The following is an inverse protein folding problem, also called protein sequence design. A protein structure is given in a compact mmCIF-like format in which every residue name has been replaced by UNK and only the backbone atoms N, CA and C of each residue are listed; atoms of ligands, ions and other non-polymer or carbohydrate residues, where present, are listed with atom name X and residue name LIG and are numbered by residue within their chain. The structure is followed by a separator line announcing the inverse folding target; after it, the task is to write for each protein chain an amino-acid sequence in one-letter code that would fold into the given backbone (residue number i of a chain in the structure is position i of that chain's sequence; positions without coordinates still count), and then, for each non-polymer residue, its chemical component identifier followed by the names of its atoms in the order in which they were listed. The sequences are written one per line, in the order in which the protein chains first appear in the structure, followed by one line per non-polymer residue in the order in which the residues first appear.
data_IF_020039164565
#
_entry.id   IF_020039164565
#
_cell.length_a   1.000
_cell.length_b   1.000
_cell.length_c   1.000
_cell.angle_alpha   90.00
_cell.angle_beta   90.00
_cell.angle_gamma   90.00
#
_symmetry.space_group_name_H-M   'P 1'
#
loop_
_entity.id
_entity.type
_entity.pdbx_description
1 polymer ?
#
# COMPACT_ATOMS: atom_id res chain seq x y z
N UNK A 1 -7.07 27.03 5.32
CA UNK A 1 -6.59 25.52 6.14
C UNK A 1 -4.78 25.89 6.04
N UNK A 2 -4.73 25.93 7.68
CA UNK A 2 -3.34 25.98 7.93
C UNK A 2 -2.26 25.30 7.03
N UNK A 3 -0.99 25.67 6.96
CA UNK A 3 0.31 24.90 6.45
C UNK A 3 0.12 23.27 6.98
N UNK A 4 -0.20 23.16 8.37
CA UNK A 4 0.19 21.97 9.03
C UNK A 4 -0.86 20.60 8.50
N UNK A 5 -1.86 21.12 8.20
CA UNK A 5 -3.42 20.59 7.82
C UNK A 5 -3.12 20.28 6.39
N UNK A 6 -2.02 21.40 5.46
CA UNK A 6 -2.48 20.72 3.89
C UNK A 6 -1.21 19.34 4.02
N UNK A 7 0.05 19.41 4.93
CA UNK A 7 0.95 18.59 5.18
C UNK A 7 0.58 17.18 5.88
N UNK A 8 -0.24 17.80 6.76
CA UNK A 8 -1.37 16.10 7.72
C UNK A 8 -2.21 15.68 6.10
N UNK A 9 -2.83 16.54 5.65
CA UNK A 9 -3.72 15.52 4.23
C UNK A 9 -3.14 14.99 3.32
N UNK A 10 -1.50 15.88 3.36
CA UNK A 10 -0.88 15.18 1.89
C UNK A 10 -0.25 13.98 2.40
N UNK A 11 0.33 13.54 3.85
CA UNK A 11 0.62 12.39 4.21
C UNK A 11 -0.19 11.53 4.37
N UNK A 12 -1.18 11.65 4.98
CA UNK A 12 -2.47 10.88 5.25
C UNK A 12 -2.91 10.45 4.02
N UNK A 13 -2.96 10.97 2.55
CA UNK A 13 -3.00 10.41 1.49
C UNK A 13 -2.14 9.41 0.99
N UNK A 14 -1.25 8.99 1.62
CA UNK A 14 0.13 8.52 1.17
C UNK A 14 -0.57 6.75 2.10
N UNK A 15 -1.05 6.97 2.82
CA UNK A 15 -1.23 5.69 4.20
C UNK A 15 -2.15 4.97 3.00
N UNK A 16 -2.79 5.09 2.22
CA UNK A 16 -3.30 3.79 1.48
C UNK A 16 -2.37 3.27 0.28
N UNK A 17 -1.55 4.02 -0.12
CA UNK A 17 -0.44 3.70 -1.29
C UNK A 17 0.51 2.88 -0.42
N UNK A 18 0.95 2.96 1.14
CA UNK A 18 1.61 2.27 1.86
C UNK A 18 1.02 1.50 2.24
N UNK A 19 -0.50 0.90 2.59
CA UNK A 19 -1.13 -0.47 2.85
C UNK A 19 -1.17 -1.30 1.58
N UNK A 20 -1.00 -0.89 0.44
CA UNK A 20 -1.17 -1.63 -0.63
C UNK A 20 0.49 -2.23 -0.80
N UNK A 21 1.90 -1.60 -0.93
CA UNK A 21 2.82 -1.92 -0.89
C UNK A 21 2.80 -3.18 0.26
N UNK A 22 2.44 -2.78 1.05
CA UNK A 22 3.01 -3.94 2.41
C UNK A 22 1.63 -5.61 1.83
N UNK A 23 0.43 -5.14 1.06
CA UNK A 23 0.10 -6.12 0.86
C UNK A 23 0.80 -7.24 -0.38
N UNK A 24 0.90 -6.10 -1.43
CA UNK A 24 2.24 -6.60 -2.14
C UNK A 24 3.19 -7.03 -1.66
N UNK A 25 3.59 -6.75 -1.04
CA UNK A 25 4.79 -7.91 -0.62
C UNK A 25 4.35 -9.02 -0.18
N UNK A 26 3.76 -8.67 1.39
CA UNK A 26 2.95 -10.82 1.22
C UNK A 26 2.46 -11.34 0.40
N UNK A 27 1.93 -10.70 -0.39
CA UNK A 27 1.54 -11.91 -1.85
C UNK A 27 2.60 -12.25 -2.74
N UNK A 28 3.87 -11.52 -2.26
CA UNK A 28 4.80 -11.91 -3.02
C UNK A 28 5.69 -12.72 -2.53
N UNK A 29 5.67 -12.30 -0.86
CA UNK A 29 6.50 -13.49 -0.04
C UNK A 29 6.22 -14.16 0.34
N UNK A 30 4.64 -14.67 0.18
CA UNK A 30 4.41 -15.98 0.79
C UNK A 30 4.22 -17.87 -0.06
N UNK A 31 5.35 -18.09 -0.05
CA UNK A 31 5.47 -19.36 -1.03
C UNK A 31 4.26 -20.33 -1.23
N UNK A 32 4.56 -20.96 -2.01
CA UNK A 32 3.02 -21.87 -2.32
C UNK A 32 4.05 -23.19 -1.27
N UNK A 33 4.33 -23.56 -1.42
CA UNK A 33 5.41 -24.94 -0.60
C UNK A 33 6.97 -23.70 0.53
N UNK A 34 6.03 -24.46 1.62
CA UNK A 34 7.33 -24.11 2.96
C UNK A 34 8.00 -25.54 3.67
N UNK A 35 8.95 -26.16 3.45
CA UNK A 35 10.21 -27.08 3.90
C UNK A 35 9.62 -27.06 5.31
N UNK A 36 8.63 -27.95 6.40
CA UNK A 36 9.09 -27.28 8.15
C UNK A 36 9.83 -28.92 7.89
N UNK A 37 10.74 -29.16 8.92
CA UNK A 37 10.95 -30.77 9.39
C UNK A 37 11.29 -31.61 8.21
N UNK A 38 12.03 -31.95 7.03
CA UNK A 38 11.61 -32.28 6.08
C UNK A 38 10.29 -32.72 5.25
N UNK A 39 9.42 -32.46 5.64
CA UNK A 39 8.18 -32.86 5.26
C UNK A 39 7.50 -31.36 4.31
N UNK A 40 6.87 -31.15 3.05
CA UNK A 40 6.64 -30.46 2.36
C UNK A 40 5.27 -29.83 2.53
N UNK A 41 5.27 -28.92 3.61
CA UNK A 41 3.52 -28.16 4.27
C UNK A 41 3.03 -27.15 3.07
N UNK A 42 2.22 -27.89 2.50
CA UNK A 42 0.85 -26.85 1.97
C UNK A 42 0.60 -25.76 1.90
N UNK A 43 0.87 -24.44 1.28
CA UNK A 43 0.94 -23.18 1.52
C UNK A 43 -0.55 -22.31 0.85
N UNK A 44 -1.06 -23.41 0.00
CA UNK A 44 -2.05 -22.59 -0.89
C UNK A 44 -3.02 -22.26 -0.33
N UNK A 45 -3.37 -22.22 0.94
CA UNK A 45 -3.97 -21.70 1.73
C UNK A 45 -4.18 -20.22 2.13
N UNK A 46 -3.06 -19.87 2.38
CA UNK A 46 -2.62 -18.53 2.70
C UNK A 46 -1.48 -17.68 1.30
N UNK A 47 -1.31 -18.35 0.71
CA UNK A 47 -1.52 -17.86 -0.93
C UNK A 47 -2.57 -17.61 -1.13
N UNK A 48 -3.73 -18.30 -1.32
CA UNK A 48 -5.10 -17.97 -1.78
C UNK A 48 -5.43 -16.84 -0.93
N UNK A 49 -5.21 -16.36 0.24
CA UNK A 49 -6.11 -15.70 0.82
C UNK A 49 -5.04 -14.27 0.67
N UNK A 50 -3.42 -13.99 0.54
CA UNK A 50 -3.06 -13.32 -0.13
C UNK A 50 -3.34 -12.42 -1.18
N UNK A 51 -3.43 -13.27 -1.72
CA UNK A 51 -4.07 -13.25 -3.51
C UNK A 51 -5.67 -12.56 -3.13
N UNK A 52 -6.29 -13.14 -2.40
CA UNK A 52 -7.89 -12.65 -2.32
C UNK A 52 -7.95 -11.11 -1.55
N UNK A 53 -7.14 -10.87 -0.52
CA UNK A 53 -6.27 -9.35 0.38
C UNK A 53 -6.16 -8.85 -0.97
N UNK A 54 -5.29 -9.07 -1.71
CA UNK A 54 -4.95 -7.96 -2.82
C UNK A 54 -5.43 -7.50 -3.46
N UNK A 55 -6.44 -8.68 -4.47
CA UNK A 55 -7.54 -8.30 -5.21
C UNK A 55 -8.87 -7.51 -5.43
N UNK A 56 -9.51 -7.75 -3.81
CA UNK A 56 -10.23 -6.65 -3.17
C UNK A 56 -9.72 -5.38 -2.26
N UNK A 57 -8.76 -5.58 -1.87
CA UNK A 57 -8.37 -4.28 -0.72
C UNK A 57 -7.31 -3.55 -1.58
N UNK A 58 -6.28 -4.04 -2.81
CA UNK A 58 -5.73 -3.03 -3.30
C UNK A 58 -6.17 -2.67 -4.90
N UNK A 59 -7.20 -1.25 -4.81
CA UNK A 59 -7.16 -0.83 -6.33
C UNK A 59 -6.13 0.04 -6.63
N UNK A 60 -5.44 -0.24 -7.87
CA UNK A 60 -4.46 0.09 -8.78
C UNK A 60 -4.74 1.48 -8.80
N UNK A 61 -6.14 2.24 -9.50
CA UNK A 61 -6.53 3.34 -9.61
C UNK A 61 -6.44 4.36 -8.90
N UNK A 62 -6.85 3.85 -7.53
CA UNK A 62 -7.11 4.52 -6.02
C UNK A 62 -5.50 4.86 -5.88
N UNK A 63 -4.54 4.32 -5.55
CA UNK A 63 -3.30 4.17 -5.36
C UNK A 63 -2.97 5.44 -6.53
N UNK A 64 -2.85 5.76 -7.87
CA UNK A 64 -2.37 6.31 -8.48
C UNK A 64 -3.04 7.93 -7.73
N UNK A 65 -4.33 7.90 -7.64
CA UNK A 65 -5.04 9.34 -7.80
C UNK A 65 -4.85 9.63 -6.24
N UNK A 66 -4.38 8.61 -5.21
CA UNK A 66 -3.82 9.03 -3.85
C UNK A 66 -2.44 9.97 -3.77
N UNK A 67 -1.79 8.83 -4.82
CA UNK A 67 -0.30 9.62 -4.81
C UNK A 67 -0.36 10.95 -5.79
N UNK A 68 -0.98 11.34 -6.42
CA UNK A 68 -1.29 12.73 -7.07
C UNK A 68 -1.81 13.71 -6.49
N UNK A 69 -2.96 13.21 -5.63
CA UNK A 69 -3.41 14.27 -4.55
C UNK A 69 -2.19 14.61 -3.67
N UNK A 70 -1.54 13.50 -2.78
CA UNK A 70 -0.56 13.89 -2.31
C UNK A 70 0.70 15.08 -3.19
N UNK A 71 0.90 14.45 -4.06
CA UNK A 71 1.83 15.25 -4.89
C UNK A 71 1.53 16.95 -4.60
N UNK A 72 0.27 16.98 -5.15
CA UNK A 72 -0.06 18.13 -5.54
C UNK A 72 -0.40 19.02 -4.51
N UNK A 73 -0.96 18.24 -3.55
CA UNK A 73 -1.05 19.00 -1.78
C UNK A 73 0.56 19.58 -1.35
N UNK A 74 1.30 18.69 -1.11
CA UNK A 74 2.99 19.08 -1.17
C UNK A 74 3.59 20.01 -1.78
N UNK A 75 3.31 20.16 -3.52
CA UNK A 75 3.58 21.20 -4.20
C UNK A 75 2.89 22.77 -3.72
N UNK A 76 1.57 22.44 -3.48
CA UNK A 76 1.13 23.38 -3.19
C UNK A 76 1.52 24.20 -2.11
N UNK A 77 1.74 23.43 -0.75
CA UNK A 77 1.85 23.51 0.34
C UNK A 77 3.68 24.25 0.52
N UNK A 78 4.65 23.88 -0.25
CA UNK A 78 5.81 24.57 -0.62
C UNK A 78 5.91 25.91 -1.22
N UNK A 79 5.06 25.93 -2.51
CA UNK A 79 4.48 27.53 -2.95
C UNK A 79 4.27 28.54 -2.29
N UNK A 80 3.08 28.21 -0.76
CA UNK A 80 2.44 29.37 0.06
C UNK A 80 3.68 29.76 0.70
N UNK A 81 5.03 29.23 0.80
CA UNK A 81 5.91 29.89 2.01
C UNK A 81 6.78 31.06 1.27
N UNK A 82 6.12 31.64 -0.31
CA UNK A 82 7.09 32.90 -0.95
C UNK A 82 5.44 33.64 -0.85
#
# INVERSE_FOLDING_TARGET
MKRDQKIALGALALVYPLICLIIYGLKVTTPEKQEFLGGQVDMSLQQGFANWLFNHLVSFPLVAICIIVSVGIFYFSSKSKY
#
